data_IF_777381960396
#
_entry.id   IF_777381960396
#
_cell.length_a   1.000
_cell.length_b   1.000
_cell.length_c   1.000
_cell.angle_alpha   90.00
_cell.angle_beta   90.00
_cell.angle_gamma   90.00
#
_symmetry.space_group_name_H-M   'P 1'
#
loop_
_entity.id
_entity.type
_entity.pdbx_description
1 polymer ?
#
# COMPACT_ATOMS: atom_id res chain seq x y z
N UNK A 1 7.07 -26.96 63.35
CA UNK A 1 7.88 -26.84 61.67
C UNK A 1 9.05 -27.28 61.87
N UNK A 2 10.08 -28.53 61.65
CA UNK A 2 11.35 -28.85 62.09
C UNK A 2 11.76 -28.56 61.05
N UNK A 3 13.16 -28.19 61.52
CA UNK A 3 14.53 -27.44 60.67
C UNK A 3 14.54 -28.04 59.32
N UNK A 4 14.34 -29.25 59.10
CA UNK A 4 14.17 -30.35 58.00
C UNK A 4 13.40 -29.42 56.48
N UNK A 5 12.22 -28.80 57.29
CA UNK A 5 11.19 -27.64 55.84
C UNK A 5 12.49 -26.33 55.24
N UNK A 6 13.59 -26.33 55.66
CA UNK A 6 14.76 -25.42 54.63
C UNK A 6 15.51 -26.76 53.74
N UNK A 7 15.29 -27.65 53.36
CA UNK A 7 16.09 -28.35 52.15
C UNK A 7 14.82 -28.67 51.45
N UNK A 8 13.77 -28.20 51.71
CA UNK A 8 12.76 -28.86 50.45
C UNK A 8 13.01 -27.91 49.12
N UNK A 9 13.24 -28.20 48.35
CA UNK A 9 12.89 -27.73 47.01
C UNK A 9 12.38 -26.73 46.55
N UNK A 10 12.26 -25.42 46.14
CA UNK A 10 11.73 -24.69 45.82
C UNK A 10 10.74 -25.44 44.66
N UNK A 11 9.74 -24.97 44.38
CA UNK A 11 8.76 -25.92 43.15
C UNK A 11 9.45 -25.20 42.10
N UNK A 12 9.40 -26.31 41.15
CA UNK A 12 10.06 -25.91 39.80
C UNK A 12 9.35 -24.70 39.16
N UNK A 13 10.01 -23.43 38.96
CA UNK A 13 9.66 -22.40 37.94
C UNK A 13 8.21 -22.69 36.97
N UNK A 14 7.22 -22.30 37.05
CA UNK A 14 6.03 -22.95 36.14
C UNK A 14 6.32 -21.78 35.10
N UNK A 15 7.54 -21.93 34.09
CA UNK A 15 7.56 -21.41 32.74
C UNK A 15 6.57 -21.41 32.06
N UNK A 16 5.62 -20.12 31.73
CA UNK A 16 4.70 -19.73 30.68
C UNK A 16 4.75 -20.88 29.56
N UNK A 17 4.29 -21.84 29.83
CA UNK A 17 4.19 -22.76 28.54
C UNK A 17 3.10 -22.62 27.20
N UNK A 18 3.09 -21.13 26.86
CA UNK A 18 2.12 -20.78 25.30
C UNK A 18 3.47 -19.90 24.53
N UNK A 19 3.24 -18.94 23.42
CA UNK A 19 4.30 -18.39 22.86
C UNK A 19 4.08 -17.06 23.22
N UNK A 20 5.53 -16.82 24.39
CA UNK A 20 5.65 -15.91 24.99
C UNK A 20 5.21 -14.89 24.47
N UNK A 21 5.14 -13.21 25.08
CA UNK A 21 5.26 -12.19 24.74
C UNK A 21 6.50 -11.68 23.99
N UNK A 22 7.69 -12.40 24.31
CA UNK A 22 9.23 -12.58 23.23
C UNK A 22 8.68 -13.07 22.58
N UNK A 23 8.52 -14.24 22.17
CA UNK A 23 8.63 -15.29 20.81
C UNK A 23 7.46 -14.15 19.67
N UNK A 24 6.67 -13.56 20.49
CA UNK A 24 5.86 -12.57 19.63
C UNK A 24 6.43 -11.12 18.91
N UNK A 25 7.25 -10.64 20.15
CA UNK A 25 8.01 -9.45 19.57
C UNK A 25 9.23 -10.02 19.07
N UNK A 26 9.96 -11.51 19.45
CA UNK A 26 11.01 -12.10 18.26
C UNK A 26 10.45 -12.18 16.91
N UNK A 27 8.87 -12.62 16.71
CA UNK A 27 8.67 -12.54 14.88
C UNK A 27 8.32 -11.33 14.39
N UNK A 28 7.77 -10.27 15.48
CA UNK A 28 7.57 -8.52 15.18
C UNK A 28 9.10 -8.41 14.32
N UNK A 29 10.00 -8.99 15.02
CA UNK A 29 11.30 -7.95 14.87
C UNK A 29 12.32 -8.99 14.07
N UNK A 30 12.08 -10.30 14.09
CA UNK A 30 12.08 -11.20 12.61
C UNK A 30 11.62 -10.32 11.13
N UNK A 31 10.02 -10.05 11.48
CA UNK A 31 9.74 -9.77 10.22
C UNK A 31 10.53 -8.05 9.62
N UNK A 32 10.71 -7.13 10.62
CA UNK A 32 11.97 -6.33 10.55
C UNK A 32 12.95 -6.44 10.37
N UNK A 33 13.75 -7.23 10.64
CA UNK A 33 14.78 -7.41 10.53
C UNK A 33 15.61 -8.37 8.93
N UNK A 34 14.52 -9.44 8.73
CA UNK A 34 14.77 -10.48 7.85
C UNK A 34 14.49 -10.23 6.01
N UNK A 35 14.06 -8.43 6.19
CA UNK A 35 13.63 -7.96 4.61
C UNK A 35 12.68 -8.95 4.17
N UNK A 36 12.34 -9.72 4.36
CA UNK A 36 11.07 -10.72 3.51
C UNK A 36 10.11 -10.00 3.98
N UNK A 37 9.32 -9.52 4.70
CA UNK A 37 8.24 -8.72 4.31
C UNK A 37 8.38 -7.46 4.12
N UNK A 38 7.68 -6.86 3.43
CA UNK A 38 8.07 -5.36 2.69
C UNK A 38 8.46 -5.45 1.18
N UNK A 39 8.45 -6.53 0.66
CA UNK A 39 9.09 -6.39 -0.86
C UNK A 39 7.85 -6.15 -1.70
N UNK A 40 6.66 -6.27 -1.18
CA UNK A 40 5.53 -5.82 -2.32
C UNK A 40 5.00 -4.28 -2.04
N UNK A 41 5.75 -3.89 -0.68
CA UNK A 41 6.06 -2.20 -0.81
C UNK A 41 6.65 -1.53 -1.75
N UNK A 42 7.54 -2.36 -2.16
CA UNK A 42 8.74 -2.10 -3.15
C UNK A 42 8.04 -1.58 -4.31
N UNK A 43 6.92 -2.34 -5.37
CA UNK A 43 5.74 -2.04 -6.09
C UNK A 43 5.36 -1.11 -6.44
N UNK A 44 5.54 -0.41 -7.74
CA UNK A 44 5.29 0.66 -8.12
C UNK A 44 3.76 1.00 -7.67
N UNK A 45 3.00 -0.12 -7.73
CA UNK A 45 1.72 -0.48 -7.59
C UNK A 45 1.08 0.22 -5.94
N UNK A 46 2.01 -0.10 -5.27
CA UNK A 46 1.74 0.27 -3.92
C UNK A 46 2.18 1.29 -3.49
N UNK A 47 3.49 1.45 -4.05
CA UNK A 47 3.96 2.92 -3.80
C UNK A 47 2.96 4.43 -4.56
N UNK A 48 2.65 3.76 -5.64
CA UNK A 48 1.20 4.66 -6.18
C UNK A 48 0.23 4.96 -5.15
N UNK A 49 -0.34 4.05 -4.62
CA UNK A 49 -1.78 4.12 -3.58
C UNK A 49 -0.78 4.60 -2.67
N UNK A 50 -0.02 4.25 -1.72
CA UNK A 50 0.90 5.09 -1.07
C UNK A 50 1.19 6.26 -1.03
N UNK A 51 1.30 7.11 -2.42
CA UNK A 51 1.25 8.25 -2.58
C UNK A 51 0.12 9.19 -2.97
N UNK A 52 -0.91 8.46 -2.95
CA UNK A 52 -2.44 8.70 -3.07
C UNK A 52 -2.79 9.30 -2.13
N UNK A 53 -2.66 8.31 -0.89
CA UNK A 53 -2.82 8.80 0.72
C UNK A 53 -2.17 10.09 0.87
N UNK A 54 -0.59 9.71 0.65
CA UNK A 54 0.00 10.82 1.19
C UNK A 54 -0.46 12.26 0.64
N UNK A 55 -0.45 12.50 -1.07
CA UNK A 55 -0.72 13.97 -1.65
C UNK A 55 -2.52 14.11 -0.71
N UNK A 56 -3.15 13.16 -0.31
CA UNK A 56 -4.74 13.80 0.12
C UNK A 56 -4.81 14.10 1.70
N UNK A 57 -3.87 13.79 2.23
CA UNK A 57 -3.33 14.16 3.62
C UNK A 57 -2.56 15.60 3.94
N UNK A 58 -1.40 15.88 2.57
CA UNK A 58 -0.38 16.75 2.39
C UNK A 58 -1.92 17.86 2.34
N UNK A 59 -3.06 17.58 1.45
CA UNK A 59 -3.54 18.25 1.17
C UNK A 59 -4.99 19.15 1.84
N UNK A 60 -4.71 17.96 2.82
CA UNK A 60 -6.02 18.21 3.89
C UNK A 60 -6.32 19.54 4.85
N UNK A 61 -7.50 20.00 4.71
CA UNK A 61 -7.32 21.16 5.79
C UNK A 61 -7.88 20.89 6.92
N UNK A 62 -6.93 21.26 7.80
CA UNK A 62 -6.73 21.01 9.30
C UNK A 62 -7.13 22.65 10.07
N UNK A 63 -7.92 22.17 10.58
CA UNK A 63 -8.88 23.36 11.59
C UNK A 63 -8.47 22.57 12.99
N UNK A 64 -8.22 24.01 14.39
CA UNK A 64 -8.02 23.93 15.55
C UNK A 64 -6.74 23.57 15.76
N UNK A 65 -5.58 23.31 14.86
CA UNK A 65 -3.91 23.00 15.38
C UNK A 65 -3.27 23.70 14.39
N UNK A 66 -2.12 24.01 14.64
CA UNK A 66 -0.74 24.52 13.87
C UNK A 66 -0.14 23.33 13.81
N UNK A 67 -0.20 22.15 14.45
CA UNK A 67 0.64 21.46 15.15
C UNK A 67 1.07 20.12 13.63
N UNK A 68 -0.51 19.97 13.38
CA UNK A 68 -0.47 19.21 11.89
C UNK A 68 -0.22 19.56 10.74
N UNK A 69 1.16 20.12 10.37
CA UNK A 69 1.65 20.52 9.61
C UNK A 69 1.61 19.82 8.33
N UNK A 70 1.21 20.16 6.88
CA UNK A 70 1.47 19.14 5.87
C UNK A 70 1.98 18.51 5.77
N UNK A 71 3.40 19.04 6.00
CA UNK A 71 4.65 17.21 6.24
C UNK A 71 4.00 16.87 7.01
N UNK A 72 3.93 16.53 8.11
CA UNK A 72 3.52 15.74 9.37
C UNK A 72 2.11 14.91 8.77
N UNK A 73 1.56 15.70 8.10
CA UNK A 73 0.28 14.98 7.54
C UNK A 73 0.49 13.76 6.46
N UNK A 74 1.17 14.53 5.52
CA UNK A 74 1.82 13.80 4.60
C UNK A 74 2.66 12.12 5.44
N UNK A 75 3.37 12.42 6.48
CA UNK A 75 4.19 11.25 6.86
C UNK A 75 3.27 10.44 7.79
N UNK A 76 2.58 10.94 8.14
CA UNK A 76 1.48 10.13 9.09
C UNK A 76 0.58 8.94 8.10
N UNK A 77 0.14 9.67 7.01
CA UNK A 77 -0.69 9.05 6.27
C UNK A 77 0.60 8.23 5.39
N UNK A 78 1.69 8.16 5.09
CA UNK A 78 2.81 6.92 4.92
C UNK A 78 3.01 5.97 5.64
N UNK A 79 3.12 6.76 6.74
CA UNK A 79 3.19 5.66 7.95
C UNK A 79 2.01 4.73 8.43
N UNK A 80 0.93 4.99 8.20
CA UNK A 80 -0.14 4.41 8.27
C UNK A 80 -0.47 3.31 7.12
N UNK A 81 0.01 4.35 5.89
CA UNK A 81 -0.07 3.20 4.52
C UNK A 81 0.94 1.99 4.53
N UNK A 82 2.15 1.98 5.08
CA UNK A 82 3.14 1.15 5.01
C UNK A 82 3.07 0.17 6.24
N UNK A 83 3.35 1.14 7.76
CA UNK A 83 3.08 -0.02 8.62
C UNK A 83 1.56 -0.50 9.36
N UNK A 84 1.02 0.43 8.66
CA UNK A 84 -0.53 0.43 10.04
C UNK A 84 -0.61 1.56 10.92
N UNK A 85 0.58 2.08 11.60
CA UNK A 85 0.26 2.71 12.31
C UNK A 85 1.57 4.30 12.19
N UNK A 86 1.24 5.01 12.87
CA UNK A 86 2.09 6.29 12.95
C UNK A 86 2.22 7.19 14.26
N UNK A 87 3.38 7.00 14.78
CA UNK A 87 3.89 7.66 16.47
C UNK A 87 4.49 8.97 15.92
N UNK A 88 3.71 10.06 16.63
CA UNK A 88 4.32 11.51 16.83
C UNK A 88 4.56 11.85 18.06
N UNK A 89 5.62 11.93 18.43
CA UNK A 89 5.84 13.00 19.95
C UNK A 89 5.61 14.50 19.97
N UNK A 90 4.72 14.81 21.08
CA UNK A 90 4.28 15.86 20.71
C UNK A 90 5.15 16.41 22.08
N UNK A 91 5.67 17.46 21.44
CA UNK A 91 7.08 18.64 22.31
C UNK A 91 6.22 19.61 22.31
N UNK A 92 7.35 21.05 22.80
CA UNK A 92 7.01 22.61 23.01
C UNK A 92 7.21 22.52 22.10
N UNK A 93 8.16 22.08 21.06
CA UNK A 93 8.52 23.01 19.12
C UNK A 93 7.34 22.45 18.66
N UNK A 94 6.84 21.24 18.70
CA UNK A 94 5.67 20.77 17.60
C UNK A 94 5.92 19.39 17.71
N UNK A 95 5.32 18.61 16.15
CA UNK A 95 5.54 17.36 16.74
C UNK A 95 6.76 17.07 16.01
N UNK A 96 7.24 15.43 16.74
CA UNK A 96 8.39 14.65 16.54
C UNK A 96 8.19 14.05 15.75
N UNK A 97 8.39 13.05 14.19
CA UNK A 97 8.13 11.81 14.15
C UNK A 97 8.49 10.63 14.72
N UNK A 98 7.85 9.43 15.32
CA UNK A 98 8.90 8.46 15.80
C UNK A 98 9.38 7.24 14.83
N UNK A 99 10.60 6.56 15.43
CA UNK A 99 11.08 5.98 14.34
C UNK A 99 10.24 4.39 14.48
N UNK A 100 10.74 4.11 15.84
CA UNK A 100 10.51 2.98 16.68
C UNK A 100 9.73 3.10 18.03
N UNK A 101 8.52 2.35 18.34
CA UNK A 101 8.41 2.75 19.88
C UNK A 101 7.81 1.28 20.67
N UNK A 102 8.13 1.14 21.99
CA UNK A 102 7.45 0.21 22.28
C UNK A 102 6.32 1.30 23.53
N UNK A 103 5.15 0.08 23.78
CA UNK A 103 4.22 0.58 24.66
C UNK A 103 3.73 -0.18 25.64
N UNK A 104 3.32 0.31 26.48
CA UNK A 104 2.87 -0.18 27.94
C UNK A 104 1.07 -0.19 28.10
N UNK A 105 1.10 -0.82 28.03
CA UNK A 105 -1.05 -0.77 28.23
C UNK A 105 -1.90 -1.27 29.45
N UNK A 106 -2.88 -0.45 29.90
CA UNK A 106 -3.59 -0.99 30.95
C UNK A 106 -5.15 -1.37 30.02
N UNK A 107 -5.53 -2.19 30.59
CA UNK A 107 -7.02 -3.23 29.86
C UNK A 107 -6.90 -2.51 28.31
N UNK A 108 -6.25 -2.62 27.81
CA UNK A 108 -5.65 -2.46 26.46
C UNK A 108 -5.74 -1.27 25.81
N UNK A 109 -5.51 -0.25 27.08
CA UNK A 109 -5.41 1.19 26.45
C UNK A 109 -3.92 1.58 26.75
N UNK A 110 -3.42 2.40 25.71
CA UNK A 110 -2.08 3.15 26.26
C UNK A 110 -1.61 3.90 27.22
N UNK A 111 -0.59 3.51 28.10
CA UNK A 111 0.20 4.59 29.49
C UNK A 111 0.76 5.12 28.92
N UNK A 112 1.84 4.36 28.38
CA UNK A 112 3.24 5.09 28.28
C UNK A 112 4.21 4.45 27.26
N UNK A 113 4.86 5.01 26.51
CA UNK A 113 5.94 5.07 25.36
C UNK A 113 6.71 5.07 25.16
N UNK A 114 8.14 3.89 25.19
CA UNK A 114 9.57 4.49 25.09
C UNK A 114 9.85 4.94 23.68
N UNK A 115 9.49 6.11 22.98
CA UNK A 115 9.80 6.20 21.70
C UNK A 115 11.41 6.47 21.59
N UNK A 116 11.58 6.24 20.08
CA UNK A 116 12.86 6.21 19.29
C UNK A 116 12.88 7.79 18.58
N UNK A 117 13.47 9.00 18.66
CA UNK A 117 13.37 9.54 17.85
C UNK A 117 14.95 9.74 16.66
N UNK A 118 14.51 9.75 15.54
CA UNK A 118 15.46 9.48 14.17
C UNK A 118 16.13 11.19 14.45
N UNK A 119 17.71 11.62 14.76
CA UNK A 119 18.15 12.72 14.59
C UNK A 119 19.28 12.05 13.10
N UNK A 120 20.13 13.16 12.82
CA UNK A 120 21.02 12.96 11.81
C UNK A 120 22.26 12.82 11.86
N UNK A 121 22.37 13.53 13.65
CA UNK A 121 23.55 13.08 14.45
C UNK A 121 23.43 11.69 15.34
N UNK A 122 22.70 11.02 14.98
CA UNK A 122 22.50 9.77 16.22
C UNK A 122 20.82 10.33 16.82
N UNK A 123 20.44 8.77 17.09
CA UNK A 123 19.08 8.71 17.54
C UNK A 123 18.73 8.89 18.67
N UNK A 124 17.80 9.04 19.44
CA UNK A 124 17.51 9.44 20.77
C UNK A 124 16.49 8.95 21.60
N UNK A 125 16.78 7.86 22.45
CA UNK A 125 15.24 6.84 22.93
C UNK A 125 14.76 7.61 24.44
N UNK A 126 13.79 7.96 24.54
CA UNK A 126 13.38 8.81 25.33
C UNK A 126 11.54 7.83 25.61
N UNK A 127 11.41 7.81 27.47
CA UNK A 127 9.91 7.07 27.91
C UNK A 127 8.92 8.73 27.96
N UNK A 128 8.35 8.38 27.48
CA UNK A 128 6.95 9.88 27.56
C UNK A 128 5.43 9.24 27.56
N UNK A 129 4.70 9.75 28.39
CA UNK A 129 3.41 9.89 28.42
C UNK A 129 2.46 9.32 27.50
N UNK A 130 1.18 8.67 27.71
CA UNK A 130 0.99 8.58 26.29
C UNK A 130 -0.03 9.71 26.11
N UNK A 131 -0.02 10.87 26.77
CA UNK A 131 -0.79 12.04 26.53
C UNK A 131 0.47 12.97 25.85
N UNK A 132 1.53 12.64 25.79
CA UNK A 132 2.24 13.12 25.09
C UNK A 132 3.16 12.45 23.78
N UNK A 133 2.00 11.86 23.70
CA UNK A 133 1.67 11.01 21.77
C UNK A 133 0.83 11.11 21.10
N UNK A 134 1.03 11.25 19.35
CA UNK A 134 -0.16 11.07 18.56
C UNK A 134 0.04 9.63 18.00
N UNK A 135 -1.33 9.14 18.39
CA UNK A 135 -0.61 7.70 18.05
C UNK A 135 -2.12 7.56 16.96
N UNK A 136 -1.89 7.41 15.74
CA UNK A 136 -2.75 7.01 14.81
C UNK A 136 -2.29 5.44 14.32
N UNK A 137 -3.75 4.66 14.10
CA UNK A 137 -3.41 3.27 14.18
C UNK A 137 -4.68 3.03 12.87
N UNK A 138 -4.48 2.04 12.61
CA UNK A 138 -5.59 1.18 11.37
C UNK A 138 -5.53 -0.42 11.30
N UNK A 139 -6.43 -0.67 10.95
CA UNK A 139 -6.65 -2.16 10.82
C UNK A 139 -6.34 -3.12 12.20
N UNK A 140 -6.47 -2.42 13.42
CA UNK A 140 -5.97 -3.15 14.54
C UNK A 140 -6.90 -4.45 14.59
N UNK A 141 -6.24 -5.66 15.43
CA UNK A 141 -7.26 -6.46 15.97
C UNK A 141 -7.33 -6.53 17.09
N UNK A 142 -8.66 -7.40 17.59
CA UNK A 142 -9.18 -7.70 18.99
C UNK A 142 -8.35 -7.58 19.44
N UNK A 143 -7.37 -8.58 19.73
CA UNK A 143 -6.33 -9.15 20.78
C UNK A 143 -4.88 -8.06 20.96
N UNK A 144 -4.88 -7.55 19.80
CA UNK A 144 -3.99 -6.27 19.88
C UNK A 144 -4.40 -4.77 19.58
N UNK A 145 -5.22 -4.24 19.86
CA UNK A 145 -6.20 -2.88 19.57
C UNK A 145 -4.66 -1.66 19.65
N UNK A 146 -4.19 -1.52 20.38
CA UNK A 146 -2.94 -0.81 20.83
C UNK A 146 -2.07 -0.96 19.46
N UNK A 147 -2.16 -1.54 18.61
CA UNK A 147 -1.24 -1.65 17.76
C UNK A 147 -1.58 -1.61 16.16
N UNK A 148 -1.57 -1.31 15.20
CA UNK A 148 -1.95 -1.14 13.87
C UNK A 148 -1.49 -1.98 12.91
N UNK A 149 -2.15 -2.28 11.87
CA UNK A 149 -1.88 -3.19 10.77
C UNK A 149 -2.02 -2.53 9.49
N UNK A 150 -0.74 -3.11 8.66
CA UNK A 150 -0.74 -2.26 7.33
C UNK A 150 -1.77 -3.18 6.16
N UNK A 151 -2.31 -2.32 5.54
CA UNK A 151 -3.23 -2.81 4.20
C UNK A 151 -2.42 -3.98 3.69
N UNK A 152 -1.06 -3.82 3.69
CA UNK A 152 -0.88 -5.31 2.82
C UNK A 152 -0.54 -6.50 3.24
N UNK A 153 -0.35 -6.27 4.87
CA UNK A 153 -0.09 -7.08 5.75
C UNK A 153 -1.49 -7.92 6.26
N UNK A 154 -2.50 -7.55 5.90
CA UNK A 154 -4.03 -7.95 5.70
C UNK A 154 -4.11 -8.60 4.99
N UNK A 155 -3.23 -8.46 3.34
CA UNK A 155 -3.39 -9.47 2.06
C UNK A 155 -2.03 -10.17 1.72
N UNK A 156 -1.66 -10.52 2.57
CA UNK A 156 -0.08 -11.47 2.36
C UNK A 156 0.19 -12.14 1.31
N UNK A 157 -0.88 -12.80 0.63
CA UNK A 157 -0.97 -13.88 -0.17
C UNK A 157 -0.90 -13.13 -1.90
N UNK A 158 -1.83 -11.77 -1.88
CA UNK A 158 -2.00 -11.18 -3.14
C UNK A 158 -0.42 -10.44 -3.57
N UNK A 159 0.06 -9.82 -2.13
CA UNK A 159 1.53 -9.17 -2.10
C UNK A 159 2.75 -10.27 -2.52
N UNK A 160 2.55 -11.40 -1.68
CA UNK A 160 3.62 -12.50 -2.46
C UNK A 160 2.91 -12.67 -3.91
N UNK A 161 1.96 -13.10 -4.25
CA UNK A 161 1.75 -13.57 -5.65
C UNK A 161 2.32 -12.21 -6.73
N UNK A 162 2.14 -10.84 -6.56
CA UNK A 162 2.49 -9.62 -7.12
C UNK A 162 4.25 -9.86 -7.28
N UNK A 163 4.81 -9.91 -5.87
CA UNK A 163 6.22 -9.99 -5.65
C UNK A 163 6.33 -11.25 -6.93
N UNK A 164 5.78 -12.93 -6.77
CA UNK A 164 6.24 -13.99 -7.45
C UNK A 164 6.70 -13.42 -9.00
N UNK A 165 5.13 -12.80 -9.74
CA UNK A 165 5.15 -12.46 -11.09
C UNK A 165 5.74 -11.95 -11.42
N UNK A 166 6.42 -10.64 -10.89
CA UNK A 166 7.04 -9.57 -10.78
C UNK A 166 8.57 -9.73 -11.33
N UNK A 167 8.82 -11.06 -9.93
CA UNK A 167 10.24 -11.18 -9.63
C UNK A 167 10.57 -12.27 -11.32
N UNK A 168 10.14 -13.05 -11.76
CA UNK A 168 9.54 -14.22 -12.61
C UNK A 168 9.48 -13.79 -13.62
N UNK A 169 8.84 -12.31 -14.35
CA UNK A 169 8.97 -11.74 -15.52
C UNK A 169 10.60 -10.70 -15.23
N UNK A 170 11.19 -10.53 -14.00
CA UNK A 170 11.98 -9.74 -14.56
C UNK A 170 13.49 -11.06 -14.85
N UNK A 171 13.40 -11.78 -14.63
CA UNK A 171 14.12 -13.06 -14.52
C UNK A 171 14.04 -13.62 -15.94
N UNK A 172 13.11 -13.93 -16.41
CA UNK A 172 12.76 -14.38 -17.72
C UNK A 172 13.53 -13.42 -18.71
N UNK A 173 13.08 -11.89 -18.76
CA UNK A 173 13.74 -11.04 -19.25
C UNK A 173 14.82 -10.95 -19.48
N UNK A 174 15.98 -11.05 -18.48
CA UNK A 174 17.37 -11.24 -17.70
C UNK A 174 17.51 -12.23 -18.71
N UNK A 175 17.41 -13.51 -18.23
CA UNK A 175 18.17 -14.76 -18.53
C UNK A 175 17.60 -15.22 -19.96
N UNK A 176 16.25 -15.29 -20.56
CA UNK A 176 15.70 -15.88 -21.50
C UNK A 176 16.18 -15.24 -22.74
N UNK A 177 16.93 -16.40 -23.76
CA UNK A 177 16.79 -16.18 -25.29
C UNK A 177 15.98 -15.53 -26.16
N UNK A 178 15.11 -14.33 -25.48
CA UNK A 178 14.41 -13.33 -26.27
C UNK A 178 14.39 -13.41 -27.43
N UNK A 179 13.70 -13.73 -28.77
CA UNK A 179 14.38 -13.78 -30.07
C UNK A 179 15.30 -14.13 -30.70
N UNK A 180 15.83 -15.15 -30.16
CA UNK A 180 16.99 -15.70 -30.82
C UNK A 180 15.91 -16.98 -31.88
N UNK A 181 17.01 -17.41 -32.88
CA UNK A 181 16.54 -18.53 -33.65
C UNK A 181 17.96 -19.50 -33.97
N UNK A 182 17.33 -20.66 -33.76
CA UNK A 182 18.77 -22.11 -34.64
C UNK A 182 18.22 -22.10 -35.72
N UNK A 183 19.30 -21.96 -36.79
CA UNK A 183 18.96 -22.27 -37.57
C UNK A 183 19.28 -23.78 -37.86
N UNK A 184 18.67 -24.84 -38.60
CA UNK A 184 18.81 -26.42 -38.41
C UNK A 184 19.93 -26.75 -38.52
N UNK A 185 20.50 -27.69 -37.43
CA UNK A 185 22.33 -28.55 -37.55
C UNK A 185 21.85 -29.74 -38.99
N UNK A 186 22.96 -29.93 -39.24
CA UNK A 186 23.43 -31.17 -39.32
C UNK A 186 24.28 -31.84 -38.17
N UNK A 187 24.02 -32.95 -38.01
CA UNK A 187 24.49 -33.77 -36.85
C UNK A 187 24.98 -33.52 -35.56
N UNK A 188 24.83 -33.25 -34.54
CA UNK A 188 25.87 -32.94 -33.65
C UNK A 188 25.73 -33.64 -32.02
N UNK A 189 26.87 -33.82 -31.47
CA UNK A 189 26.71 -34.29 -29.96
C UNK A 189 25.93 -33.82 -29.05
N UNK A 190 25.36 -35.08 -28.21
CA UNK A 190 24.36 -34.05 -26.90
C UNK A 190 24.96 -32.78 -26.20
N UNK A 191 26.34 -32.87 -25.76
CA UNK A 191 27.16 -32.43 -25.22
C UNK A 191 27.47 -31.16 -26.08
N UNK A 192 27.53 -30.70 -27.58
CA UNK A 192 27.93 -29.57 -28.12
C UNK A 192 26.20 -29.09 -27.73
N UNK A 193 25.35 -29.53 -28.16
CA UNK A 193 23.95 -29.01 -28.08
C UNK A 193 23.44 -28.17 -26.45
N UNK A 194 23.91 -28.71 -25.79
CA UNK A 194 24.18 -28.32 -24.26
C UNK A 194 25.14 -27.27 -24.10
N UNK A 195 26.02 -26.71 -24.61
CA UNK A 195 27.06 -26.06 -24.50
C UNK A 195 26.68 -24.43 -25.71
N UNK A 196 25.87 -25.11 -27.03
CA UNK A 196 25.47 -24.26 -27.43
C UNK A 196 24.10 -23.33 -27.08
N UNK A 197 23.27 -23.80 -26.21
CA UNK A 197 21.85 -23.75 -25.71
C UNK A 197 23.28 -22.53 -24.25
N UNK A 198 23.39 -23.20 -23.68
CA UNK A 198 23.90 -22.11 -22.48
C UNK A 198 24.77 -21.02 -22.99
N UNK A 199 25.50 -20.79 -24.45
CA UNK A 199 25.69 -20.01 -24.95
C UNK A 199 24.59 -18.79 -25.40
N UNK A 200 23.28 -19.21 -25.79
CA UNK A 200 22.38 -17.91 -25.50
C UNK A 200 21.54 -17.40 -24.22
N UNK A 201 21.90 -17.98 -23.31
CA UNK A 201 21.23 -17.26 -22.04
C UNK A 201 22.00 -16.10 -22.04
N UNK A 202 20.91 -15.12 -21.35
CA UNK A 202 21.09 -13.76 -21.75
C UNK A 202 21.44 -12.95 -23.25
N UNK A 203 21.29 -13.47 -24.24
CA UNK A 203 22.04 -13.17 -25.41
C UNK A 203 20.59 -13.36 -26.32
N UNK A 204 20.38 -11.73 -26.98
CA UNK A 204 19.09 -11.27 -27.53
C UNK A 204 19.15 -11.34 -29.10
N UNK A 205 18.19 -12.05 -30.01
CA UNK A 205 18.22 -11.73 -31.39
C UNK A 205 19.41 -12.39 -31.64
N UNK A 206 20.08 -13.16 -31.23
CA UNK A 206 21.42 -13.81 -31.68
C UNK A 206 21.04 -14.94 -32.42
N UNK A 207 21.51 -15.18 -33.49
CA UNK A 207 20.75 -16.26 -34.40
C UNK A 207 22.16 -17.10 -34.72
N UNK A 208 22.44 -18.25 -34.58
CA UNK A 208 23.03 -19.07 -35.10
C UNK A 208 23.09 -19.37 -36.34
N UNK A 209 24.11 -19.24 -37.25
CA UNK A 209 24.21 -19.15 -38.44
C UNK A 209 26.05 -20.21 -38.24
N UNK A 210 26.03 -21.57 -38.74
CA UNK A 210 26.90 -22.29 -38.64
C UNK A 210 26.99 -22.80 -40.31
N UNK A 211 28.34 -22.57 -40.89
CA UNK A 211 28.19 -23.19 -41.74
C UNK A 211 27.89 -24.22 -42.40
N UNK A 212 26.98 -24.30 -43.56
CA UNK A 212 26.69 -25.73 -44.26
C UNK A 212 27.72 -26.34 -44.72
N UNK A 213 28.24 -27.77 -45.04
CA UNK A 213 27.99 -28.62 -45.31
C UNK A 213 28.35 -28.30 -47.08
N UNK A 214 29.45 -27.90 -47.52
CA UNK A 214 29.93 -27.79 -48.76
C UNK A 214 29.94 -29.04 -49.44
N UNK A 215 30.34 -29.87 -48.42
CA UNK A 215 30.65 -31.27 -49.39
C UNK A 215 29.56 -32.40 -49.47
N UNK A 216 28.29 -32.14 -48.54
CA UNK A 216 27.11 -32.90 -48.77
C UNK A 216 26.04 -32.56 -49.90
N UNK A 217 26.17 -30.83 -49.70
CA UNK A 217 25.16 -30.18 -51.20
C UNK A 217 25.96 -30.69 -52.63
N UNK A 218 27.20 -31.01 -52.82
CA UNK A 218 28.19 -31.28 -53.62
C UNK A 218 27.65 -32.89 -54.08
N UNK A 219 27.45 -33.87 -53.25
CA UNK A 219 26.88 -34.69 -53.42
C UNK A 219 25.36 -35.37 -53.66
N UNK A 220 24.85 -34.27 -53.96
CA UNK A 220 23.46 -34.14 -54.57
C UNK A 220 22.20 -34.16 -53.22
N UNK A 221 22.86 -34.34 -51.89
CA UNK A 221 22.19 -34.40 -50.65
C UNK A 221 21.79 -33.01 -49.96
N UNK A 222 20.31 -32.82 -50.20
CA UNK A 222 19.93 -31.52 -49.59
C UNK A 222 19.79 -31.72 -48.05
N UNK A 223 20.14 -32.03 -46.84
CA UNK A 223 20.32 -31.90 -45.47
C UNK A 223 19.04 -31.55 -45.28
N UNK A 224 19.22 -29.98 -45.60
CA UNK A 224 18.37 -28.67 -45.04
C UNK A 224 16.73 -28.27 -45.70
N UNK A 225 16.75 -29.54 -46.65
CA UNK A 225 15.33 -29.19 -47.31
C UNK A 225 14.45 -29.61 -46.45
N UNK A 226 13.23 -28.87 -46.17
CA UNK A 226 12.25 -28.63 -45.26
C UNK A 226 12.53 -28.36 -43.91
N UNK A 227 13.60 -28.02 -43.35
CA UNK A 227 13.62 -27.31 -42.05
C UNK A 227 13.91 -26.29 -41.32
N UNK A 228 13.10 -25.74 -40.81
CA UNK A 228 12.36 -24.31 -40.41
C UNK A 228 13.05 -23.95 -39.69
N UNK A 229 13.66 -22.53 -39.28
CA UNK A 229 14.75 -21.96 -37.80
C UNK A 229 13.20 -22.68 -36.66
N UNK A 230 14.47 -23.18 -36.09
CA UNK A 230 13.72 -22.95 -34.50
C UNK A 230 13.59 -22.05 -33.31
N UNK A 231 12.32 -21.92 -32.62
CA UNK A 231 12.37 -20.56 -32.08
C UNK A 231 12.89 -21.06 -30.47
N UNK A 232 14.20 -19.96 -30.04
CA UNK A 232 14.08 -20.60 -28.75
C UNK A 232 13.68 -19.62 -27.54
N UNK A 233 12.87 -18.68 -28.12
CA UNK A 233 12.07 -18.37 -27.03
C UNK A 233 10.97 -18.68 -26.38
N UNK A 234 11.11 -18.84 -24.48
CA UNK A 234 10.01 -19.43 -24.48
C UNK A 234 8.26 -19.04 -24.73
N UNK A 235 7.58 -19.73 -25.19
CA UNK A 235 5.96 -19.19 -25.20
C UNK A 235 5.41 -19.47 -23.61
N UNK A 236 5.37 -18.62 -23.51
CA UNK A 236 4.09 -17.52 -22.09
C UNK A 236 2.81 -17.38 -22.73
N UNK A 237 2.17 -17.96 -24.18
CA UNK A 237 0.67 -17.63 -24.25
C UNK A 237 0.09 -18.39 -23.26
N UNK A 238 0.53 -19.48 -23.13
CA UNK A 238 -0.24 -20.69 -21.60
C UNK A 238 -0.18 -20.15 -20.43
N UNK A 239 0.68 -19.04 -20.29
CA UNK A 239 0.92 -19.18 -18.99
C UNK A 239 0.28 -18.18 -17.92
N UNK A 240 -0.41 -17.20 -18.43
CA UNK A 240 -1.60 -16.12 -18.36
C UNK A 240 -1.27 -15.55 -17.74
N UNK A 241 0.55 -14.71 -17.70
CA UNK A 241 0.89 -14.01 -16.70
C UNK A 241 0.65 -12.67 -16.79
N UNK A 242 0.30 -11.84 -17.78
CA UNK A 242 -0.54 -10.28 -18.32
C UNK A 242 -1.53 -10.70 -17.22
N UNK A 243 -2.79 -11.43 -17.18
CA UNK A 243 -4.12 -11.87 -16.56
C UNK A 243 -3.42 -11.46 -14.90
N UNK A 244 -2.98 -12.48 -14.54
CA UNK A 244 -2.14 -12.89 -13.42
C UNK A 244 -1.92 -11.78 -12.84
N UNK A 245 -1.13 -10.76 -13.41
CA UNK A 245 -0.06 -9.39 -13.29
C UNK A 245 -1.20 -8.45 -12.73
N UNK A 246 -2.69 -7.97 -13.76
CA UNK A 246 -3.25 -7.52 -13.46
C UNK A 246 -4.36 -7.46 -12.45
N UNK A 247 -4.57 -9.09 -12.57
CA UNK A 247 -5.37 -8.97 -11.36
C UNK A 247 -5.08 -9.13 -9.48
N UNK A 248 -3.56 -9.28 -9.72
CA UNK A 248 -3.03 -8.99 -8.08
C UNK A 248 -3.13 -7.11 -8.06
N UNK A 249 -2.48 -6.62 -9.02
CA UNK A 249 -2.11 -5.02 -9.07
C UNK A 249 -3.62 -4.51 -8.68
N UNK A 250 -4.65 -5.06 -9.28
CA UNK A 250 -6.38 -4.78 -8.76
C UNK A 250 -6.58 -5.21 -7.53
N UNK A 251 -6.27 -6.02 -6.91
CA UNK A 251 -6.37 -6.66 -5.98
C UNK A 251 -5.67 -5.59 -4.74
N UNK A 252 -4.58 -5.79 -5.13
CA UNK A 252 -4.00 -4.66 -4.47
C UNK A 252 -4.14 -3.28 -4.16
N UNK A 253 -4.87 -2.95 -5.25
CA UNK A 253 -5.33 -1.19 -5.28
C UNK A 253 -6.55 -1.36 -4.39
N UNK A 254 -7.33 -2.13 -4.59
CA UNK A 254 -8.59 -2.31 -3.41
C UNK A 254 -7.97 -2.66 -2.42
N UNK A 255 -6.89 -3.21 -1.96
CA UNK A 255 -6.49 -3.08 -0.42
C UNK A 255 -6.58 -1.80 0.21
N UNK A 256 -5.77 -0.78 -1.22
CA UNK A 256 -5.62 0.63 -0.16
C UNK A 256 -6.79 1.30 -0.19
N UNK A 257 -8.37 0.75 -1.05
CA UNK A 257 -9.06 1.28 -1.04
C UNK A 257 -9.31 2.33 -2.93
N UNK A 258 -8.10 2.26 -3.15
CA UNK A 258 -7.93 2.95 -4.51
C UNK A 258 -8.59 1.64 -5.48
N UNK A 259 -9.52 2.29 -6.36
CA UNK A 259 -10.66 1.44 -6.97
C UNK A 259 -9.58 1.08 -8.20
N UNK A 260 -9.48 0.02 -9.10
CA UNK A 260 -8.73 -0.67 -9.83
C UNK A 260 -9.30 0.08 -11.19
N UNK A 261 -9.95 0.57 -11.43
CA UNK A 261 -10.57 1.43 -12.51
C UNK A 261 -9.80 3.06 -12.60
N UNK A 262 -9.30 3.20 -11.86
CA UNK A 262 -8.38 4.41 -11.64
C UNK A 262 -6.87 4.19 -12.28
N UNK A 263 -6.10 2.78 -12.18
CA UNK A 263 -5.16 2.81 -12.92
C UNK A 263 -5.39 2.00 -14.25
N UNK A 264 -6.97 2.20 -15.36
CA UNK A 264 -7.02 1.77 -16.68
C UNK A 264 -6.54 3.15 -16.99
N UNK A 265 -5.87 2.10 -18.51
CA UNK A 265 -5.79 3.08 -19.57
C UNK A 265 -6.65 3.74 -20.09
N UNK A 266 -8.17 3.33 -20.35
CA UNK A 266 -8.84 3.86 -20.81
C UNK A 266 -9.87 4.87 -20.31
N UNK A 267 -9.43 4.77 -19.02
CA UNK A 267 -10.20 5.68 -17.93
C UNK A 267 -10.94 7.27 -18.27
N UNK A 268 -11.65 7.15 -17.94
CA UNK A 268 -12.43 9.07 -18.08
C UNK A 268 -12.54 9.76 -17.04
N UNK A 269 -12.53 10.92 -17.20
CA UNK A 269 -12.23 12.05 -16.08
C UNK A 269 -13.38 11.97 -14.95
N UNK A 270 -14.65 11.49 -15.15
CA UNK A 270 -15.93 11.04 -14.40
C UNK A 270 -15.50 10.42 -13.45
N UNK A 271 -14.75 8.67 -13.87
CA UNK A 271 -14.69 7.90 -13.38
C UNK A 271 -13.07 8.21 -12.49
N UNK A 272 -12.14 9.01 -12.72
CA UNK A 272 -11.23 9.65 -11.91
C UNK A 272 -11.80 10.59 -10.48
N UNK A 273 -12.83 11.17 -10.76
CA UNK A 273 -13.38 12.07 -10.04
C UNK A 273 -14.36 10.90 -8.33
N UNK A 274 -15.02 9.63 -9.36
CA UNK A 274 -15.54 8.92 -8.60
C UNK A 274 -14.81 8.19 -7.53
N UNK A 275 -13.27 7.47 -8.16
CA UNK A 275 -12.11 6.73 -7.42
C UNK A 275 -11.77 7.61 -6.57
N UNK A 276 -11.76 9.01 -6.56
CA UNK A 276 -10.91 9.78 -5.99
C UNK A 276 -12.06 10.37 -4.99
N UNK A 277 -13.22 10.22 -4.79
CA UNK A 277 -14.61 10.19 -3.56
C UNK A 277 -14.39 9.03 -3.26
N UNK A 278 -14.71 8.29 -3.73
CA UNK A 278 -14.41 6.82 -2.71
C UNK A 278 -13.28 6.56 -2.25
N UNK A 279 -12.36 6.48 -2.60
CA UNK A 279 -10.98 6.73 -1.87
C UNK A 279 -11.20 8.13 -0.26
N UNK A 280 -11.57 9.47 -0.72
CA UNK A 280 -11.68 10.15 0.33
C UNK A 280 -12.69 9.72 1.75
N UNK A 281 -14.07 9.47 1.03
CA UNK A 281 -15.02 8.99 1.63
C UNK A 281 -14.99 7.79 2.53
N UNK A 282 -14.21 6.85 1.95
CA UNK A 282 -14.25 5.26 2.65
C UNK A 282 -12.81 4.88 3.78
N UNK A 283 -12.08 5.75 3.10
CA UNK A 283 -10.45 5.53 3.11
C UNK A 283 -10.24 6.40 4.08
N UNK A 284 -10.25 7.53 3.62
CA UNK A 284 -9.17 8.85 4.35
C UNK A 284 -9.81 9.45 5.38
N UNK A 285 -11.15 9.92 5.11
CA UNK A 285 -11.30 10.20 5.61
C UNK A 285 -11.93 10.03 7.29
N UNK A 286 -12.06 8.72 7.17
CA UNK A 286 -12.05 7.58 8.52
C UNK A 286 -10.75 8.10 9.11
N UNK A 287 -9.71 7.46 8.40
CA UNK A 287 -8.65 7.61 9.14
C UNK A 287 -8.22 8.79 9.37
N UNK A 288 -8.81 10.28 8.81
CA UNK A 288 -8.45 11.44 9.24
C UNK A 288 -9.28 11.90 10.81
N UNK A 289 -10.26 11.42 10.99
CA UNK A 289 -11.21 11.39 11.82
C UNK A 289 -10.76 10.32 13.07
N UNK A 290 -10.01 9.39 13.02
CA UNK A 290 -9.23 8.80 13.88
C UNK A 290 -7.94 9.55 14.56
N UNK A 291 -7.19 10.43 13.70
CA UNK A 291 -6.03 11.36 13.90
C UNK A 291 -6.87 12.52 14.74
N UNK A 292 -8.14 12.79 14.36
CA UNK A 292 -8.53 14.32 14.48
C UNK A 292 -9.47 13.77 16.75
N UNK A 293 -10.00 12.94 16.41
CA UNK A 293 -10.11 12.59 17.43
C UNK A 293 -9.12 12.20 18.59
N UNK A 294 -7.69 11.62 18.32
CA UNK A 294 -6.72 11.83 19.00
C UNK A 294 -6.24 13.20 19.49
N UNK A 295 -5.83 13.28 18.42
CA UNK A 295 -5.08 15.21 18.57
C UNK A 295 -6.27 15.89 19.30
N UNK A 296 -7.74 15.76 19.10
CA UNK A 296 -8.31 16.74 20.71
C UNK A 296 -8.31 16.20 21.60
N UNK A 297 -8.25 14.81 21.82
CA UNK A 297 -7.45 14.36 23.25
C UNK A 297 -6.92 15.40 23.68
N UNK A 298 -5.47 14.95 23.10
CA UNK A 298 -4.26 15.48 23.13
C UNK A 298 -3.72 16.88 23.51
N UNK A 299 -4.33 17.81 22.34
CA UNK A 299 -3.72 19.24 21.99
C UNK A 299 -4.28 20.07 23.04
N UNK A 300 -6.12 19.41 23.35
CA UNK A 300 -6.56 20.39 23.67
C UNK A 300 -7.54 21.42 23.38
N UNK A 301 -7.29 21.10 22.19
CA UNK A 301 -8.83 22.22 21.22
C UNK A 301 -9.34 20.95 20.29
N UNK A 302 -10.34 21.41 19.81
CA UNK A 302 -11.29 20.65 19.11
C UNK A 302 -10.31 20.75 17.27
N UNK A 303 -10.30 19.59 17.21
CA UNK A 303 -9.39 19.45 15.93
C UNK A 303 -10.24 19.00 15.17
N UNK A 304 -10.51 19.27 13.65
CA UNK A 304 -11.25 18.49 12.73
C UNK A 304 -9.88 18.58 11.33
N UNK A 305 -10.38 18.04 10.91
CA UNK A 305 -9.12 17.34 9.46
C UNK A 305 -10.39 16.86 8.57
N UNK A 306 -10.25 17.68 7.12
CA UNK A 306 -11.04 17.21 5.97
C UNK A 306 -10.15 16.75 5.12
N UNK A 307 -9.86 15.75 4.38
CA UNK A 307 -9.93 15.98 2.97
C UNK A 307 -10.01 15.41 1.78
N UNK A 308 -11.64 15.40 2.15
CA UNK A 308 -12.53 15.83 0.85
C UNK A 308 -13.07 17.36 0.55
N UNK A 309 -12.71 17.96 0.91
CA UNK A 309 -13.38 19.51 0.55
C UNK A 309 -12.02 20.01 -0.51
N UNK A 310 -10.58 19.81 -0.17
CA UNK A 310 -9.72 19.87 -1.08
C UNK A 310 -9.36 19.25 -2.25
N UNK A 311 -9.50 18.19 -2.49
CA UNK A 311 -9.73 17.12 -3.00
C UNK A 311 -10.59 17.14 -4.30
N UNK A 312 -11.72 17.96 -3.81
CA UNK A 312 -12.74 17.71 -4.72
C UNK A 312 -13.00 19.70 -5.57
N UNK A 313 -12.04 20.29 -5.05
CA UNK A 313 -12.00 21.83 -5.64
C UNK A 313 -11.20 22.01 -7.07
N UNK A 314 -11.64 20.85 -7.92
CA UNK A 314 -11.52 21.15 -9.22
C UNK A 314 -12.79 20.44 -10.12
N UNK A 315 -13.59 20.56 -9.42
CA UNK A 315 -14.76 20.40 -9.74
C UNK A 315 -16.14 21.15 -9.81
N UNK A 316 -15.37 22.38 -10.29
CA UNK A 316 -15.69 23.68 -10.70
C UNK A 316 -17.04 23.69 -11.26
N UNK A 317 -16.93 23.02 -12.60
CA UNK A 317 -17.55 23.23 -13.15
C UNK A 317 -18.97 22.12 -13.05
N UNK A 318 -19.08 20.71 -11.96
CA UNK A 318 -20.12 19.93 -11.48
C UNK A 318 -21.01 21.26 -10.16
N UNK A 319 -19.95 21.44 -9.45
CA UNK A 319 -20.67 22.45 -8.51
C UNK A 319 -20.86 24.42 -8.93
N UNK A 320 -20.86 24.73 -9.98
CA UNK A 320 -21.44 25.34 -10.52
C UNK A 320 -22.85 25.18 -11.42
N UNK A 321 -22.54 24.22 -12.24
CA UNK A 321 -24.02 23.37 -12.58
C UNK A 321 -25.09 23.13 -11.88
N UNK A 322 -24.55 22.74 -10.19
CA UNK A 322 -25.01 22.53 -9.15
C UNK A 322 -26.13 23.37 -8.57
N UNK A 323 -24.97 24.38 -8.77
CA UNK A 323 -25.72 25.75 -8.20
C UNK A 323 -27.03 26.41 -9.51
N UNK A 324 -26.63 26.15 -10.43
CA UNK A 324 -27.56 26.78 -11.93
C UNK A 324 -28.78 26.04 -11.28
N UNK A 325 -28.56 24.12 -11.19
CA UNK A 325 -29.80 23.84 -11.24
C UNK A 325 -30.40 24.32 -9.86
N UNK A 326 -30.00 24.58 -8.30
CA UNK A 326 -30.46 25.25 -7.37
C UNK A 326 -31.07 26.70 -8.10
N UNK A 327 -30.41 27.02 -8.44
CA UNK A 327 -31.23 28.61 -8.78
C UNK A 327 -32.31 28.68 -9.43
N UNK A 328 -32.21 27.91 -10.46
CA UNK A 328 -33.57 27.46 -11.69
C UNK A 328 -34.57 26.82 -10.76
N UNK A 329 -34.60 25.67 -9.40
CA UNK A 329 -35.24 25.21 -8.99
C UNK A 329 -35.88 26.13 -7.61
N UNK A 330 -34.88 27.45 -7.27
CA UNK A 330 -35.50 28.57 -6.55
C UNK A 330 -36.28 29.25 -7.46
N UNK A 331 -36.33 29.43 -8.64
CA UNK A 331 -37.18 30.20 -9.59
C UNK A 331 -38.51 30.03 -9.71
N UNK A 332 -38.51 28.13 -9.84
CA UNK A 332 -39.68 27.54 -10.10
C UNK A 332 -40.74 27.65 -8.71
N UNK A 333 -39.78 27.49 -7.58
CA UNK A 333 -40.29 27.21 -6.64
C UNK A 333 -41.24 28.67 -6.11
N UNK A 334 -40.39 29.55 -6.26
CA UNK A 334 -41.36 31.54 -6.34
C UNK A 334 -42.50 31.23 -7.16
N UNK A 335 -42.21 30.84 -8.14
CA UNK A 335 -43.40 30.58 -9.31
C UNK A 335 -44.70 29.77 -8.93
N UNK A 336 -44.53 28.60 -8.08
CA UNK A 336 -45.50 28.03 -7.68
C UNK A 336 -45.65 28.76 -5.94
N UNK A 337 -45.10 29.78 -5.65
CA UNK A 337 -45.74 29.86 -4.41
C UNK A 337 -45.61 29.65 -3.51
N UNK A 338 -44.18 29.00 -3.19
CA UNK A 338 -44.05 27.89 -2.01
C UNK A 338 -43.17 28.90 -1.06
N UNK A 339 -43.66 28.71 0.21
CA UNK A 339 -42.78 29.70 1.21
C UNK A 339 -41.59 29.33 1.56
N UNK A 340 -40.41 30.13 1.89
CA UNK A 340 -39.41 30.13 2.44
C UNK A 340 -39.13 29.14 3.43
N UNK A 341 -39.97 28.97 4.36
CA UNK A 341 -39.73 27.44 5.34
C UNK A 341 -40.16 25.64 4.20
N UNK A 342 -40.74 26.07 3.61
CA UNK A 342 -41.16 25.06 2.37
C UNK A 342 -39.77 24.41 2.00
N UNK A 343 -39.14 25.80 1.34
CA UNK A 343 -37.96 25.66 0.42
C UNK A 343 -36.94 25.30 1.50
N UNK A 344 -36.49 25.86 2.59
CA UNK A 344 -35.66 25.67 3.29
C UNK A 344 -36.17 23.79 3.83
N UNK A 345 -37.13 23.38 3.76
CA UNK A 345 -36.93 22.50 4.40
C UNK A 345 -36.83 21.52 3.19
N UNK A 346 -37.26 21.54 1.96
CA UNK A 346 -36.58 20.81 0.62
C UNK A 346 -35.23 21.02 0.49
N UNK A 347 -34.74 21.74 1.12
CA UNK A 347 -33.52 22.26 0.93
C UNK A 347 -32.43 21.28 1.94
N UNK A 348 -33.20 21.24 2.95
CA UNK A 348 -32.54 20.68 4.34
C UNK A 348 -32.63 19.43 4.30
N UNK A 349 -33.76 18.60 3.70
CA UNK A 349 -34.28 16.94 2.92
C UNK A 349 -33.16 16.33 1.77
N UNK A 350 -32.22 17.34 1.47
CA UNK A 350 -31.28 16.80 0.69
C UNK A 350 -30.09 17.04 1.34
N UNK A 351 -29.73 17.70 2.34
CA UNK A 351 -28.68 17.71 3.03
C UNK A 351 -28.16 16.53 3.85
N UNK A 352 -27.35 15.03 3.24
CA UNK A 352 -27.07 14.07 3.78
C UNK A 352 -25.66 13.92 3.85
N UNK A 353 -24.83 15.39 4.58
CA UNK A 353 -24.18 15.38 5.51
C UNK A 353 -23.95 16.15 6.43
N UNK A 354 -23.87 15.86 7.85
CA UNK A 354 -23.49 16.89 8.91
C UNK A 354 -22.13 17.59 8.43
N UNK A 355 -22.34 19.50 8.09
CA UNK A 355 -21.52 19.75 8.17
C UNK A 355 -21.03 20.66 6.41
N UNK A 356 -22.15 20.44 5.68
CA UNK A 356 -22.18 21.04 4.51
C UNK A 356 -23.46 22.46 5.06
N UNK A 357 -22.75 23.47 5.37
CA UNK A 357 -23.57 25.05 5.80
C UNK A 357 -24.16 25.36 4.54
N UNK A 358 -25.59 24.71 4.33
CA UNK A 358 -26.55 25.36 3.18
C UNK A 358 -27.87 25.59 3.89
N UNK A 359 -27.26 26.10 5.22
CA UNK A 359 -28.20 27.13 5.83
C UNK A 359 -27.37 28.22 6.96
#
# INVERSE_FOLDING_TARGET
MGILSLFRRKPVETRSSGSGYTAQIMAARESYISGGSGIGELTATVQGCVSLWEGAFALADVQGTNMLTRAHMALLARAAALRGEAVMQITGDGLVPCADWDLSTRNGIPRAYRVSVSEAGGGSTRTVLAAEVLHLRIGSDMVAPWTGIAPLRRAPLTAELLHQVESALRDVYRDAPLGSLIIPLPEGSADDMATMRAAFRGRRGSSLVVEGVAQATAAGMNPNLGKSPDQLSPDLSKSMTRETLEAARDAICMSFGVLPGLMNKATTGPMVREAQRHLAGWVLQPLAELLAEEATAKLGAAVMIDVGRPLQAFDAGGRARALAQIIEAMGRAKELGLSPKEMESALLSVNFGGGDNLA
#
